data_IF_283252866004
#
_entry.id   IF_283252866004
#
_cell.length_a   1.000
_cell.length_b   1.000
_cell.length_c   1.000
_cell.angle_alpha   90.00
_cell.angle_beta   90.00
_cell.angle_gamma   90.00
#
_symmetry.space_group_name_H-M   'P 1'
#
loop_
_entity.id
_entity.type
_entity.pdbx_description
1 polymer ?
#
# COMPACT_ATOMS: atom_id res chain seq x y z
N UNK A 1 -1.80 -52.13 -1.38
CA UNK A 1 -2.01 -50.64 -1.75
C UNK A 1 -2.44 -49.28 -0.63
N UNK A 2 -1.11 -49.01 -0.55
CA UNK A 2 -1.11 -47.64 0.40
C UNK A 2 -1.77 -46.31 -0.12
N UNK A 3 -2.75 -46.13 1.25
CA UNK A 3 -3.52 -44.48 1.14
C UNK A 3 -2.77 -43.86 0.42
N UNK A 4 -1.33 -43.58 0.67
CA UNK A 4 -0.63 -42.49 0.46
C UNK A 4 0.14 -42.61 -1.08
N UNK A 5 -0.06 -43.90 -2.02
CA UNK A 5 0.40 -43.98 -3.27
C UNK A 5 -0.89 -43.23 -4.34
N UNK A 6 -2.37 -43.43 -3.43
CA UNK A 6 -3.25 -42.88 -4.44
C UNK A 6 -3.27 -40.79 -4.30
N UNK A 7 -2.62 -40.77 -3.46
CA UNK A 7 -2.80 -39.30 -3.08
C UNK A 7 -2.02 -38.63 -3.85
N UNK A 8 -0.50 -39.21 -4.09
CA UNK A 8 0.60 -38.98 -5.32
C UNK A 8 -0.29 -38.74 -6.71
N UNK A 9 -1.02 -39.84 -7.05
CA UNK A 9 -1.70 -40.02 -8.39
C UNK A 9 -2.23 -38.88 -8.18
N UNK A 10 -3.48 -38.10 -7.37
CA UNK A 10 -4.23 -36.93 -7.95
C UNK A 10 -3.52 -35.85 -7.67
N UNK A 11 -2.13 -35.62 -7.21
CA UNK A 11 -1.65 -34.52 -7.31
C UNK A 11 -0.72 -33.63 -9.11
N UNK A 12 -0.93 -35.30 -9.98
CA UNK A 12 0.10 -35.37 -10.82
C UNK A 12 -1.42 -35.09 -12.50
N UNK A 13 -2.53 -34.53 -11.94
CA UNK A 13 -3.67 -34.65 -12.62
C UNK A 13 -4.08 -33.48 -12.64
N UNK A 14 -3.59 -32.68 -11.93
CA UNK A 14 -3.94 -30.65 -12.30
C UNK A 14 -2.89 -30.35 -13.68
N UNK A 15 -3.41 -30.97 -14.73
CA UNK A 15 -2.87 -30.77 -16.10
C UNK A 15 -3.63 -29.92 -16.24
N UNK A 16 -2.92 -28.36 -16.53
CA UNK A 16 -3.03 -27.48 -17.44
C UNK A 16 -4.47 -27.17 -17.48
N UNK A 17 -4.93 -26.53 -16.56
CA UNK A 17 -6.34 -25.79 -16.58
C UNK A 17 -5.57 -24.62 -16.83
N UNK A 18 -6.27 -24.05 -18.69
CA UNK A 18 -6.02 -22.39 -18.51
C UNK A 18 -6.88 -21.46 -17.92
N UNK A 19 -6.31 -20.84 -16.72
CA UNK A 19 -7.10 -19.61 -15.83
C UNK A 19 -7.26 -18.81 -17.17
N UNK A 20 -8.73 -19.03 -17.65
CA UNK A 20 -9.23 -18.18 -18.16
C UNK A 20 -10.39 -18.00 -18.05
N UNK A 21 -10.94 -16.75 -17.36
CA UNK A 21 -12.17 -16.22 -17.06
C UNK A 21 -12.35 -15.08 -16.45
N UNK A 22 -11.67 -14.27 -15.53
CA UNK A 22 -11.55 -13.01 -15.17
C UNK A 22 -11.95 -12.36 -16.61
N UNK A 23 -12.90 -11.26 -16.74
CA UNK A 23 -12.74 -10.85 -17.87
C UNK A 23 -12.13 -9.61 -17.61
N UNK A 24 -10.86 -9.50 -19.19
CA UNK A 24 -10.45 -8.47 -18.86
C UNK A 24 -10.92 -7.02 -18.22
N UNK A 25 -12.09 -6.78 -18.36
CA UNK A 25 -12.30 -5.60 -17.82
C UNK A 25 -12.32 -5.79 -16.38
N UNK A 26 -12.73 -6.78 -15.77
CA UNK A 26 -12.76 -7.05 -14.44
C UNK A 26 -11.69 -6.75 -13.59
N UNK A 27 -10.29 -7.15 -14.49
CA UNK A 27 -9.28 -7.17 -14.16
C UNK A 27 -8.93 -5.30 -14.35
N UNK A 28 -9.32 -4.61 -15.16
CA UNK A 28 -9.16 -3.27 -14.98
C UNK A 28 -9.97 -2.68 -13.54
N UNK A 29 -10.72 -3.31 -13.02
CA UNK A 29 -11.63 -2.73 -12.13
C UNK A 29 -11.16 -2.97 -10.65
N UNK A 30 -10.46 -4.30 -10.76
CA UNK A 30 -10.30 -4.48 -9.76
C UNK A 30 -8.35 -4.17 -9.42
N UNK A 31 -8.13 -3.83 -10.62
CA UNK A 31 -6.73 -2.58 -9.84
C UNK A 31 -7.21 -1.25 -9.75
N UNK A 32 -8.26 -0.89 -10.29
CA UNK A 32 -8.92 0.62 -9.39
C UNK A 32 -9.15 0.41 -8.25
N UNK A 33 -10.10 -0.46 -7.99
CA UNK A 33 -10.43 -0.78 -6.33
C UNK A 33 -8.84 -0.87 -5.38
N UNK A 34 -7.92 -1.52 -6.35
CA UNK A 34 -6.76 -2.09 -5.13
C UNK A 34 -6.55 -0.53 -5.41
N UNK A 35 -6.42 0.28 -6.21
CA UNK A 35 -5.54 1.22 -6.04
C UNK A 35 -6.34 2.65 -5.27
N UNK A 36 -7.62 2.47 -5.05
CA UNK A 36 -8.72 3.12 -4.37
C UNK A 36 -8.26 2.35 -2.91
N UNK A 37 -8.59 1.47 -2.67
CA UNK A 37 -7.46 0.76 -0.63
C UNK A 37 -5.95 1.03 -0.78
N UNK A 38 -5.15 0.83 -1.49
CA UNK A 38 -3.55 1.54 -1.45
C UNK A 38 -3.99 3.15 -1.00
N UNK A 39 -4.71 3.94 -1.80
CA UNK A 39 -4.76 5.19 -1.26
C UNK A 39 -5.27 5.75 0.56
N UNK A 40 -6.37 5.11 0.62
CA UNK A 40 -7.05 4.90 2.04
C UNK A 40 -5.80 4.50 3.27
N UNK A 41 -5.21 3.45 2.43
CA UNK A 41 -4.86 3.03 3.80
C UNK A 41 -3.22 3.85 3.90
N UNK A 42 -2.18 4.61 2.78
CA UNK A 42 -1.40 5.61 3.17
C UNK A 42 -1.48 6.67 3.28
N UNK A 43 -2.92 6.99 3.30
CA UNK A 43 -2.90 8.95 3.35
C UNK A 43 -3.48 8.61 4.97
N UNK A 44 -4.33 7.14 5.43
CA UNK A 44 -4.32 6.81 7.10
C UNK A 44 -2.87 6.60 7.82
N UNK A 45 -2.24 6.02 7.07
CA UNK A 45 -0.89 5.79 7.45
C UNK A 45 -0.02 7.10 8.04
N UNK A 46 0.09 8.29 7.09
CA UNK A 46 0.27 9.90 6.92
C UNK A 46 -0.42 10.53 8.05
N UNK A 47 -1.58 10.47 7.83
CA UNK A 47 -2.75 11.52 8.89
C UNK A 47 -1.80 10.93 10.69
N UNK A 48 -2.30 9.28 10.52
CA UNK A 48 -1.77 8.80 12.03
C UNK A 48 -0.32 9.44 12.27
N UNK A 49 1.05 9.40 11.29
CA UNK A 49 2.28 9.55 11.53
C UNK A 49 2.10 11.12 12.14
N UNK A 50 1.35 12.13 11.52
CA UNK A 50 1.03 13.47 11.69
C UNK A 50 1.00 13.82 13.01
N UNK A 51 -0.57 12.95 13.23
CA UNK A 51 -1.46 13.16 14.93
C UNK A 51 -0.48 12.74 16.00
N UNK A 52 0.15 11.81 15.68
CA UNK A 52 1.03 11.26 16.80
C UNK A 52 2.14 12.05 17.10
N UNK A 53 2.87 12.69 15.97
CA UNK A 53 3.72 13.98 16.02
C UNK A 53 3.41 14.95 16.98
N UNK A 54 1.77 15.47 16.44
CA UNK A 54 1.28 16.81 17.24
C UNK A 54 1.35 16.72 18.57
N UNK A 55 0.91 15.15 19.17
CA UNK A 55 0.56 14.92 20.45
C UNK A 55 1.42 14.91 21.32
N UNK A 56 2.85 14.35 20.51
CA UNK A 56 4.15 14.46 21.56
C UNK A 56 4.85 15.57 21.63
N UNK A 57 4.54 16.87 20.69
CA UNK A 57 5.20 18.25 20.90
C UNK A 57 4.10 18.64 21.73
N UNK A 58 2.70 18.65 21.63
CA UNK A 58 1.56 18.97 22.69
C UNK A 58 2.16 18.51 24.10
N UNK A 59 2.58 16.89 24.01
CA UNK A 59 2.93 16.33 25.75
C UNK A 59 3.97 17.28 26.00
N UNK A 60 5.03 17.32 24.97
CA UNK A 60 6.21 18.00 25.30
C UNK A 60 6.41 19.73 26.07
N UNK A 61 5.40 20.50 25.31
CA UNK A 61 5.08 22.05 25.80
C UNK A 61 4.06 21.71 26.87
N UNK A 62 3.28 21.00 26.90
CA UNK A 62 2.39 20.92 28.43
C UNK A 62 3.69 20.42 29.52
N UNK A 63 4.33 19.65 29.25
CA UNK A 63 5.09 19.30 30.60
C UNK A 63 6.38 20.32 30.51
N UNK A 64 6.84 21.49 29.77
CA UNK A 64 7.60 22.31 29.90
C UNK A 64 7.10 23.38 30.60
N UNK A 65 5.52 23.38 30.14
CA UNK A 65 4.55 24.78 31.06
C UNK A 65 4.58 24.46 32.12
N UNK A 66 4.22 23.15 32.73
CA UNK A 66 4.02 22.87 34.25
C UNK A 66 5.21 22.69 35.03
N UNK A 67 6.31 23.30 34.79
CA UNK A 67 7.02 23.61 35.53
C UNK A 67 7.73 21.71 36.32
N UNK A 68 7.32 20.98 35.53
CA UNK A 68 7.06 19.43 35.62
C UNK A 68 8.88 19.24 36.11
N UNK A 69 9.14 18.70 36.84
CA UNK A 69 10.55 17.56 36.80
C UNK A 69 10.98 16.77 36.01
N UNK A 70 10.68 17.28 34.49
CA UNK A 70 10.82 16.10 33.50
C UNK A 70 12.00 16.54 33.25
N UNK A 71 13.52 16.39 33.10
CA UNK A 71 14.68 16.01 32.76
C UNK A 71 14.68 16.61 31.15
N UNK A 72 15.86 17.79 31.08
CA UNK A 72 15.75 18.52 29.68
C UNK A 72 15.54 17.62 28.41
N UNK A 73 16.81 16.17 28.96
CA UNK A 73 17.28 15.47 27.71
C UNK A 73 15.63 14.54 27.45
N UNK A 74 14.80 14.27 28.34
CA UNK A 74 13.34 13.62 28.11
C UNK A 74 12.42 14.36 27.10
N UNK A 75 12.28 15.89 27.71
CA UNK A 75 11.99 16.70 26.59
C UNK A 75 12.67 16.99 25.24
N UNK A 76 13.79 16.81 25.06
CA UNK A 76 14.37 16.86 23.54
C UNK A 76 14.35 15.61 22.96
N UNK A 77 13.89 14.61 23.70
CA UNK A 77 13.60 13.15 23.34
C UNK A 77 11.91 13.04 22.59
N UNK A 78 11.36 14.09 23.51
CA UNK A 78 10.11 13.61 23.01
C UNK A 78 10.02 14.52 21.75
N UNK A 79 10.54 15.74 21.65
CA UNK A 79 10.27 16.86 20.10
C UNK A 79 11.04 15.80 18.81
N UNK A 80 12.39 15.26 19.54
CA UNK A 80 12.93 14.70 18.41
C UNK A 80 12.37 13.35 17.82
N UNK A 81 11.59 12.79 18.59
CA UNK A 81 10.39 11.48 18.56
C UNK A 81 9.47 12.09 17.03
N UNK A 82 8.64 13.37 17.90
CA UNK A 82 7.75 13.73 17.12
C UNK A 82 8.18 14.39 15.76
N UNK A 83 9.36 15.37 15.36
CA UNK A 83 10.09 15.44 14.35
C UNK A 83 10.60 13.93 13.21
N UNK A 84 10.61 12.90 14.10
CA UNK A 84 10.75 11.95 13.22
C UNK A 84 9.29 11.16 12.47
N UNK A 85 8.50 11.28 13.36
CA UNK A 85 6.92 10.81 13.08
C UNK A 85 6.71 11.97 12.01
N UNK A 86 6.97 13.28 12.31
CA UNK A 86 6.76 14.25 11.05
C UNK A 86 7.00 13.73 9.50
N UNK A 87 8.39 13.68 9.93
CA UNK A 87 9.24 13.27 8.61
C UNK A 87 8.62 11.95 7.67
N UNK A 88 8.70 11.13 8.44
CA UNK A 88 7.45 9.50 8.16
C UNK A 88 6.37 10.30 7.46
N UNK A 89 6.01 10.80 8.40
CA UNK A 89 4.54 11.05 7.85
C UNK A 89 4.23 11.65 6.14
N UNK A 90 5.71 12.83 6.11
CA UNK A 90 5.81 13.26 4.49
C UNK A 90 6.31 12.23 3.92
N UNK A 91 7.49 11.51 4.06
CA UNK A 91 7.81 10.59 3.19
C UNK A 91 6.68 9.53 2.84
N UNK A 92 5.83 8.84 3.80
CA UNK A 92 4.69 8.54 3.22
C UNK A 92 3.07 9.42 2.55
N UNK A 93 3.26 10.40 2.54
CA UNK A 93 2.51 10.92 1.72
C UNK A 93 3.48 11.17 0.31
N UNK A 94 4.54 10.93 0.39
CA UNK A 94 5.60 11.07 -1.10
C UNK A 94 5.49 9.95 -2.09
N UNK A 95 5.64 8.79 -0.98
CA UNK A 95 5.52 7.56 -1.42
C UNK A 95 3.69 6.74 -1.77
N UNK A 96 2.95 7.57 -1.50
CA UNK A 96 1.88 7.53 -1.63
C UNK A 96 1.36 7.84 -3.09
N UNK A 97 2.19 9.45 -3.18
CA UNK A 97 1.83 10.34 -4.70
C UNK A 97 2.39 9.17 -5.85
N UNK A 98 3.80 8.74 -5.66
CA UNK A 98 4.79 7.88 -6.26
C UNK A 98 3.72 6.35 -6.86
N UNK A 99 2.97 5.77 -5.86
CA UNK A 99 2.70 4.89 -6.25
C UNK A 99 0.92 4.86 -6.73
N UNK A 100 0.56 6.06 -6.29
CA UNK A 100 -0.91 6.31 -7.36
C UNK A 100 -0.56 6.55 -8.54
N UNK A 101 0.44 7.32 -8.79
CA UNK A 101 1.44 7.63 -9.71
C UNK A 101 1.68 6.45 -11.25
N UNK A 102 2.25 5.45 -10.59
CA UNK A 102 2.42 3.98 -11.26
C UNK A 102 1.52 3.42 -10.90
N UNK A 103 0.83 3.27 -10.33
CA UNK A 103 -0.57 2.48 -10.76
C UNK A 103 -1.74 2.99 -11.26
N UNK A 104 -1.77 4.17 -11.65
CA UNK A 104 -2.44 4.97 -12.78
C UNK A 104 -1.98 4.67 -14.19
N UNK A 105 -0.26 4.89 -14.21
CA UNK A 105 -0.13 4.12 -15.57
C UNK A 105 0.17 2.95 -15.82
N UNK A 106 0.20 2.06 -14.73
CA UNK A 106 -0.25 0.42 -14.99
C UNK A 106 -1.43 0.50 -15.41
N UNK A 107 -2.52 0.93 -15.04
CA UNK A 107 -3.89 0.87 -15.62
C UNK A 107 -3.92 1.22 -16.87
N UNK A 108 -3.55 2.22 -17.21
CA UNK A 108 -3.60 2.87 -18.37
C UNK A 108 -3.02 1.81 -19.50
N UNK A 109 -1.38 1.30 -19.28
CA UNK A 109 -0.78 -0.14 -20.06
C UNK A 109 -1.36 -1.36 -20.01
N UNK A 110 -1.94 -1.69 -19.25
CA UNK A 110 -3.34 -2.75 -18.93
C UNK A 110 -4.48 -2.72 -19.75
N UNK A 111 -4.85 -1.12 -19.61
CA UNK A 111 -6.23 -0.95 -20.64
C UNK A 111 -5.87 -0.67 -22.03
N UNK A 112 -4.79 -0.51 -22.34
CA UNK A 112 -3.87 -0.24 -24.01
C UNK A 112 -3.60 -1.58 -24.17
N UNK A 113 -3.21 -2.60 -23.71
CA UNK A 113 -2.99 -4.07 -23.85
C UNK A 113 -4.12 -5.00 -24.46
N UNK A 114 -5.43 -4.24 -23.63
CA UNK A 114 -6.49 -5.34 -23.30
C UNK A 114 -7.27 -4.99 -24.51
N UNK A 115 -7.06 -3.59 -25.22
CA UNK A 115 -8.23 -2.47 -26.29
C UNK A 115 -8.05 -3.53 -27.42
N UNK A 116 -9.16 -3.94 -28.23
CA UNK A 116 -9.11 -4.92 -28.95
C UNK A 116 -8.12 -4.24 -29.91
N UNK A 117 -7.07 -4.94 -30.27
CA UNK A 117 -6.29 -4.66 -31.74
C UNK A 117 -7.04 -4.85 -33.05
N UNK A 118 -7.58 -4.15 -33.68
CA UNK A 118 -8.14 -3.48 -34.29
C UNK A 118 -7.16 -4.06 -35.97
N UNK A 119 -7.17 -5.26 -36.09
CA UNK A 119 -6.86 -5.58 -37.48
C UNK A 119 -5.91 -4.48 -38.48
N UNK A 120 -4.81 -5.54 -38.34
CA UNK A 120 -3.72 -5.32 -39.97
C UNK A 120 -3.02 -6.55 -39.32
N UNK A 121 -3.60 -7.70 -40.25
CA UNK A 121 -2.53 -8.58 -40.85
C UNK A 121 -3.87 -8.68 -42.57
N UNK A 122 -2.95 -8.11 -43.35
CA UNK A 122 -3.89 -8.27 -44.46
C UNK A 122 -2.37 -9.74 -45.09
N UNK A 123 -2.88 -10.62 -45.43
CA UNK A 123 -2.62 -11.86 -46.67
C UNK A 123 -2.48 -11.39 -47.73
#
# INVERSE_FOLDING_TARGET
MNRNSLALMILLIIGKTPVYGASCSELVDELKAMKQAQQVILKSLADNHGQFASSLDELATEVEMSNGKVPGPALKSLRTTAKAYRNRGESAQKQAQKLDQATASLIEEVQNCLAPQSSTVSF
#
